data_IF_053882172648
#
_entry.id   IF_053882172648
#
_cell.length_a   1.000
_cell.length_b   1.000
_cell.length_c   1.000
_cell.angle_alpha   90.00
_cell.angle_beta   90.00
_cell.angle_gamma   90.00
#
_symmetry.space_group_name_H-M   'P 1'
#
loop_
_entity.id
_entity.type
_entity.pdbx_description
1 polymer ?
#
# COMPACT_ATOMS: atom_id res chain seq x y z
N UNK A 1 1.22 -4.54 14.43
CA UNK A 1 0.17 -3.96 13.83
C UNK A 1 -1.33 -3.65 14.87
N UNK A 2 -1.60 -4.91 15.80
CA UNK A 2 -2.23 -5.30 16.35
C UNK A 2 -2.47 -3.86 17.69
N UNK A 3 -1.13 -4.03 18.24
CA UNK A 3 -1.11 -2.52 19.34
C UNK A 3 -1.40 -1.24 19.42
N UNK A 4 -2.08 -0.85 18.32
CA UNK A 4 -1.91 -0.06 17.40
C UNK A 4 -3.90 0.35 16.60
N UNK A 5 -4.24 -0.82 16.43
CA UNK A 5 -5.58 -1.12 16.49
C UNK A 5 -6.62 -0.87 17.83
N UNK A 6 -6.54 -1.63 18.64
CA UNK A 6 -7.05 -2.23 20.27
C UNK A 6 -8.06 -0.83 20.53
N UNK A 7 -7.19 0.16 20.51
CA UNK A 7 -8.09 0.99 21.23
C UNK A 7 -9.40 1.69 20.69
N UNK A 8 -9.13 2.04 18.94
CA UNK A 8 -10.29 1.87 18.24
C UNK A 8 -11.36 1.01 18.07
N UNK A 9 -10.67 -0.36 18.04
CA UNK A 9 -11.66 -1.50 18.28
C UNK A 9 -12.33 -1.56 19.13
N UNK A 10 -11.56 -1.13 20.35
CA UNK A 10 -12.61 -1.45 21.93
C UNK A 10 -13.47 -0.41 21.63
N UNK A 11 -13.23 1.05 21.39
CA UNK A 11 -14.46 2.00 21.11
C UNK A 11 -15.56 1.39 19.98
N UNK A 12 -15.40 0.96 18.71
CA UNK A 12 -16.24 0.49 17.63
C UNK A 12 -16.92 -1.09 18.61
N UNK A 13 -16.67 -1.70 18.98
CA UNK A 13 -17.08 -2.60 19.84
C UNK A 13 -17.63 -2.39 21.00
N UNK A 14 -17.50 -1.64 22.12
CA UNK A 14 -18.75 -0.65 22.96
C UNK A 14 -19.79 -0.14 22.48
N UNK A 15 -19.65 0.46 21.32
CA UNK A 15 -20.89 1.25 20.84
C UNK A 15 -21.53 0.02 20.09
N UNK A 16 -21.49 -1.19 20.28
CA UNK A 16 -21.58 -2.13 18.73
C UNK A 16 -21.97 -1.79 18.02
N UNK A 17 -21.17 -1.40 16.99
CA UNK A 17 -21.24 -1.05 15.77
C UNK A 17 -19.54 -1.27 15.35
N UNK A 18 -19.83 -1.21 13.35
CA UNK A 18 -18.65 -2.24 12.94
C UNK A 18 -18.04 -1.13 12.17
N UNK A 19 -18.49 0.03 11.75
CA UNK A 19 -17.87 1.31 10.97
C UNK A 19 -17.85 2.89 11.84
N UNK A 20 -16.88 3.24 11.38
CA UNK A 20 -16.88 4.93 12.12
C UNK A 20 -18.16 5.22 11.69
N UNK A 21 -18.21 5.46 10.28
CA UNK A 21 -19.61 6.60 9.93
C UNK A 21 -20.81 5.63 10.91
N UNK A 22 -21.13 4.75 11.57
CA UNK A 22 -22.23 3.90 12.57
C UNK A 22 -22.04 4.87 13.33
N UNK A 23 -20.95 4.54 14.10
CA UNK A 23 -20.30 5.60 15.71
C UNK A 23 -20.76 7.01 15.42
N UNK A 24 -20.30 7.64 13.90
CA UNK A 24 -20.42 9.28 13.95
C UNK A 24 -21.99 9.40 13.45
N UNK A 25 -22.87 8.36 12.88
CA UNK A 25 -24.47 8.28 13.29
C UNK A 25 -25.03 8.24 14.79
N UNK A 26 -24.87 7.44 15.13
CA UNK A 26 -25.10 7.60 16.73
C UNK A 26 -24.85 8.53 16.98
N UNK A 27 -23.78 9.41 17.38
CA UNK A 27 -23.07 10.53 17.56
C UNK A 27 -24.41 11.56 17.24
N UNK A 28 -24.48 12.14 16.22
CA UNK A 28 -25.09 12.74 15.27
C UNK A 28 -26.78 12.68 16.25
N UNK A 29 -27.02 11.51 16.63
CA UNK A 29 -28.47 11.86 17.06
C UNK A 29 -28.46 11.81 18.53
N UNK A 30 -27.22 12.28 19.32
CA UNK A 30 -27.42 12.37 20.65
C UNK A 30 -26.16 13.76 21.49
N UNK A 31 -26.24 14.66 20.09
CA UNK A 31 -25.84 16.19 20.68
C UNK A 31 -25.83 16.82 21.57
N UNK A 32 -27.12 16.65 22.57
CA UNK A 32 -27.51 17.26 23.46
C UNK A 32 -26.35 16.75 24.93
N UNK A 33 -25.90 15.77 24.50
CA UNK A 33 -24.93 15.14 25.43
C UNK A 33 -23.85 16.00 25.96
N UNK A 34 -23.49 16.39 26.86
CA UNK A 34 -22.29 17.78 26.60
C UNK A 34 -21.06 16.75 27.06
N UNK A 35 -21.18 15.61 27.68
CA UNK A 35 -20.57 14.34 28.03
C UNK A 35 -19.85 14.29 26.85
N UNK A 36 -20.65 13.78 25.77
CA UNK A 36 -20.28 13.03 24.27
C UNK A 36 -19.23 14.20 23.74
N UNK A 37 -20.46 15.19 23.82
CA UNK A 37 -19.41 16.24 22.83
C UNK A 37 -17.70 16.93 23.46
N UNK A 38 -17.89 16.70 24.35
CA UNK A 38 -16.15 16.81 24.98
C UNK A 38 -15.57 15.85 25.17
N UNK A 39 -16.22 14.54 25.19
CA UNK A 39 -15.32 13.33 24.36
C UNK A 39 -14.86 13.26 22.73
N UNK A 40 -16.05 13.47 22.09
CA UNK A 40 -15.83 13.82 20.75
C UNK A 40 -14.66 14.94 20.45
N UNK A 41 -14.72 16.19 20.95
CA UNK A 41 -13.64 16.96 21.34
C UNK A 41 -12.18 16.84 21.27
N UNK A 42 -12.14 15.94 22.31
CA UNK A 42 -11.07 15.41 22.89
C UNK A 42 -10.45 14.04 21.91
N UNK A 43 -11.20 13.39 21.22
CA UNK A 43 -11.05 12.34 20.08
C UNK A 43 -10.31 12.93 19.24
N UNK A 44 -11.11 14.00 18.47
CA UNK A 44 -10.63 15.22 17.39
C UNK A 44 -8.90 15.59 18.05
N UNK A 45 -8.82 15.87 18.51
CA UNK A 45 -8.06 16.39 18.99
C UNK A 45 -6.46 15.73 19.73
N UNK A 46 -6.86 14.25 20.05
CA UNK A 46 -5.91 13.37 19.95
C UNK A 46 -5.68 12.42 18.79
N UNK A 47 -6.69 12.41 17.25
CA UNK A 47 -6.25 12.35 16.30
C UNK A 47 -4.93 13.63 15.45
N UNK A 48 -4.91 14.83 15.83
CA UNK A 48 -4.28 15.77 15.02
C UNK A 48 -2.99 15.88 16.27
N UNK A 49 -3.30 15.56 17.49
CA UNK A 49 -1.71 15.25 18.14
C UNK A 49 -1.09 13.71 17.87
N UNK A 50 -1.66 12.76 17.30
CA UNK A 50 -1.09 11.66 17.40
C UNK A 50 -0.58 11.57 15.87
N UNK A 51 -1.41 12.13 14.77
CA UNK A 51 -0.42 12.43 13.31
C UNK A 51 0.26 13.49 13.49
N UNK A 52 0.82 14.52 14.34
CA UNK A 52 1.50 15.60 14.22
C UNK A 52 3.08 14.60 15.01
N UNK A 53 2.85 13.97 16.44
CA UNK A 53 3.73 12.98 16.48
C UNK A 53 4.33 11.62 15.70
N UNK A 54 3.61 11.30 14.76
CA UNK A 54 4.27 10.42 14.18
C UNK A 54 4.78 11.65 12.79
N UNK A 55 4.67 12.40 12.33
CA UNK A 55 5.68 13.27 11.46
C UNK A 55 6.51 13.88 12.02
N UNK A 56 6.71 14.44 13.48
CA UNK A 56 8.14 14.75 14.21
C UNK A 56 9.05 13.54 14.01
N UNK A 57 8.26 12.51 14.43
CA UNK A 57 9.59 10.99 14.16
C UNK A 57 10.18 10.93 12.44
N UNK A 58 8.72 10.56 11.37
CA UNK A 58 9.58 10.73 10.34
C UNK A 58 10.23 11.81 9.83
N UNK A 59 10.36 13.07 10.80
CA UNK A 59 11.10 14.11 10.50
C UNK A 59 12.78 13.75 10.77
N UNK A 60 12.84 13.56 12.38
CA UNK A 60 13.83 13.10 12.95
C UNK A 60 14.85 11.80 12.76
N UNK A 61 14.02 10.61 12.68
CA UNK A 61 14.56 9.77 11.14
C UNK A 61 14.90 9.47 10.44
N UNK A 62 14.74 10.51 9.63
CA UNK A 62 15.16 10.88 8.35
C UNK A 62 14.15 9.74 7.24
N UNK A 63 12.95 9.57 7.23
CA UNK A 63 12.50 8.40 6.71
C UNK A 63 11.75 9.06 5.76
N UNK A 64 11.41 10.05 5.54
CA UNK A 64 10.83 10.87 4.39
C UNK A 64 11.86 10.39 3.55
N UNK A 65 11.57 10.14 2.28
CA UNK A 65 12.52 9.88 1.00
C UNK A 65 13.24 11.32 1.10
N UNK A 66 14.81 10.99 0.73
CA UNK A 66 15.59 12.26 0.88
C UNK A 66 15.12 12.66 -1.09
N UNK A 67 14.43 13.62 -1.13
CA UNK A 67 14.45 14.31 -2.51
C UNK A 67 15.39 15.16 -2.66
N UNK A 68 16.60 14.25 -3.19
CA UNK A 68 17.61 15.08 -4.18
C UNK A 68 16.57 15.51 -5.46
N UNK A 69 16.48 16.38 -5.44
CA UNK A 69 16.22 16.98 -6.69
C UNK A 69 14.35 17.00 -7.01
N UNK A 70 13.61 17.48 -6.92
CA UNK A 70 12.54 17.71 -7.09
C UNK A 70 12.11 17.79 -8.41
N UNK A 71 12.96 17.49 -9.55
CA UNK A 71 13.09 17.27 -11.04
C UNK A 71 13.55 16.53 -12.06
N UNK A 72 14.12 14.93 -10.81
CA UNK A 72 14.36 14.38 -11.46
C UNK A 72 13.45 12.66 -10.80
N UNK A 73 12.33 13.17 -11.31
CA UNK A 73 11.25 11.77 -11.31
C UNK A 73 11.68 11.20 -11.90
N UNK A 74 11.92 9.71 -11.62
CA UNK A 74 12.38 9.08 -13.21
C UNK A 74 11.20 9.04 -14.28
N UNK A 75 11.02 9.71 -15.27
CA UNK A 75 10.03 9.51 -16.30
C UNK A 75 10.38 8.58 -16.75
N UNK A 76 11.36 7.63 -16.89
CA UNK A 76 11.53 6.37 -17.53
C UNK A 76 12.78 5.67 -16.51
N UNK A 77 12.06 4.43 -16.42
CA UNK A 77 12.86 3.23 -15.95
C UNK A 77 13.51 2.73 -16.84
N UNK A 78 15.01 2.44 -16.24
CA UNK A 78 15.91 1.68 -17.23
C UNK A 78 15.50 -0.11 -17.41
N UNK A 79 15.63 0.38 -18.79
CA UNK A 79 15.02 -1.64 -19.13
C UNK A 79 16.26 -2.40 -19.01
N UNK A 80 17.18 -1.81 -18.44
CA UNK A 80 18.52 -3.29 -17.56
C UNK A 80 18.21 -3.47 -16.35
N UNK A 81 17.02 -3.03 -15.56
CA UNK A 81 17.15 -2.71 -14.51
C UNK A 81 17.10 -4.13 -13.95
N UNK A 82 18.33 -5.01 -13.32
CA UNK A 82 18.60 -6.55 -12.68
C UNK A 82 17.44 -6.01 -11.74
N UNK A 83 16.25 -7.09 -11.71
CA UNK A 83 15.53 -8.07 -10.84
C UNK A 83 15.65 -8.99 -10.82
N UNK A 84 14.84 -9.88 -10.17
CA UNK A 84 15.06 -11.30 -9.34
C UNK A 84 13.09 -11.87 -9.81
N UNK A 85 13.55 -13.25 -10.59
CA UNK A 85 12.05 -13.60 -11.03
C UNK A 85 11.68 -14.30 -9.47
N UNK A 86 10.93 -14.20 -8.65
CA UNK A 86 10.29 -14.42 -7.65
C UNK A 86 10.08 -16.48 -7.59
N UNK A 87 9.67 -16.58 -8.88
CA UNK A 87 9.64 -18.15 -8.44
C UNK A 87 10.80 -19.04 -8.97
N UNK A 88 11.46 -18.32 -10.29
CA UNK A 88 12.67 -19.41 -10.52
C UNK A 88 13.99 -19.03 -9.71
N UNK A 89 14.00 -17.98 -9.23
CA UNK A 89 15.37 -17.22 -8.59
C UNK A 89 16.49 -16.51 -9.39
N UNK A 90 16.04 -16.53 -10.77
CA UNK A 90 17.13 -16.11 -11.91
C UNK A 90 16.70 -14.40 -11.86
N UNK A 91 18.24 -14.05 -11.80
CA UNK A 91 18.03 -12.53 -12.46
C UNK A 91 17.43 -12.03 -13.67
N UNK A 92 16.88 -11.58 -13.94
CA UNK A 92 16.18 -10.97 -15.33
C UNK A 92 16.27 -9.54 -15.35
N UNK A 93 15.87 -8.63 -16.26
CA UNK A 93 15.44 -7.25 -16.56
C UNK A 93 14.04 -7.01 -16.70
N UNK A 94 14.15 -5.69 -16.54
CA UNK A 94 12.72 -5.13 -17.31
C UNK A 94 12.15 -5.44 -18.57
N UNK A 95 13.29 -5.12 -19.30
CA UNK A 95 13.31 -5.80 -20.55
C UNK A 95 12.37 -6.63 -21.34
N UNK A 96 12.16 -7.53 -20.17
CA UNK A 96 11.51 -8.78 -20.17
C UNK A 96 10.17 -8.74 -20.55
N UNK A 97 9.77 -7.14 -20.32
CA UNK A 97 7.93 -6.91 -20.48
C UNK A 97 8.08 -6.31 -21.71
N UNK A 98 9.35 -4.86 -21.68
CA UNK A 98 9.33 -4.11 -22.99
C UNK A 98 9.43 -4.90 -24.33
N UNK A 99 8.69 -3.65 -25.63
CA UNK A 99 8.26 -4.06 -26.74
C UNK A 99 7.83 -4.93 -27.12
N UNK A 100 6.69 -5.69 -26.21
CA UNK A 100 5.91 -6.81 -26.60
C UNK A 100 4.47 -6.09 -27.03
N UNK A 101 4.15 -4.62 -27.32
CA UNK A 101 2.89 -4.62 -27.71
C UNK A 101 1.93 -4.37 -26.81
N UNK A 102 2.47 -4.24 -25.53
CA UNK A 102 1.69 -4.25 -23.73
C UNK A 102 2.30 -3.10 -23.08
N UNK A 103 1.32 -2.41 -22.62
CA UNK A 103 1.71 -1.42 -21.53
C UNK A 103 2.07 -2.59 -20.12
N UNK A 104 2.65 -1.80 -19.22
CA UNK A 104 3.20 -2.59 -17.76
C UNK A 104 2.54 -1.88 -17.01
N UNK A 105 1.85 -2.36 -15.92
CA UNK A 105 1.29 -1.88 -15.03
C UNK A 105 2.65 -2.78 -14.10
N UNK A 106 3.44 -1.68 -13.17
CA UNK A 106 4.19 -2.61 -12.01
C UNK A 106 3.15 -1.80 -10.94
N UNK A 107 3.34 -2.97 -9.78
CA UNK A 107 2.67 -2.75 -8.60
C UNK A 107 3.66 -3.07 -7.33
N UNK A 108 4.38 -1.59 -6.97
CA UNK A 108 4.93 -2.01 -5.56
C UNK A 108 4.18 -2.48 -4.56
N UNK A 109 4.67 -3.43 -3.75
CA UNK A 109 3.92 -3.80 -3.08
C UNK A 109 4.68 -3.38 -1.52
N UNK A 110 4.07 -3.29 -0.24
CA UNK A 110 4.46 -2.74 0.77
C UNK A 110 5.47 -3.49 1.38
N UNK A 111 4.55 -4.76 1.66
CA UNK A 111 5.50 -5.84 2.59
C UNK A 111 4.53 -7.19 2.25
N UNK A 112 5.00 -8.50 2.26
CA UNK A 112 4.34 -9.14 2.15
C UNK A 112 3.08 -9.62 3.48
N UNK A 113 3.08 -9.28 4.43
CA UNK A 113 1.98 -9.33 5.09
C UNK A 113 1.12 -8.25 5.01
N UNK A 114 0.90 -7.58 4.50
CA UNK A 114 -0.05 -5.99 3.75
C UNK A 114 -1.09 -6.57 3.39
N UNK A 115 -2.35 -6.92 4.10
CA UNK A 115 -3.31 -7.16 3.57
C UNK A 115 -4.10 -6.77 2.58
N UNK A 116 -4.19 -5.03 2.70
CA UNK A 116 -4.72 -4.05 1.52
C UNK A 116 -3.93 -4.66 -0.01
N UNK A 117 -2.57 -4.46 0.29
CA UNK A 117 -1.84 -4.68 -0.69
C UNK A 117 -2.38 -6.70 -1.62
N UNK A 118 -2.56 -7.06 -0.85
CA UNK A 118 -2.96 -8.56 -1.29
C UNK A 118 -4.69 -8.34 -1.99
N UNK A 119 -5.61 -7.40 -1.34
CA UNK A 119 -7.28 -7.19 -1.81
C UNK A 119 -6.92 -6.68 -3.00
N UNK A 120 -6.09 -5.71 -3.13
CA UNK A 120 -5.73 -4.56 -4.52
C UNK A 120 -4.72 -6.05 -5.80
N UNK A 121 -3.92 -6.65 -5.38
CA UNK A 121 -3.80 -7.82 -6.41
C UNK A 121 -4.66 -8.40 -6.69
N UNK A 122 -5.99 -9.16 -5.55
CA UNK A 122 -7.06 -9.48 -6.17
C UNK A 122 -8.37 -8.56 -6.84
N UNK A 123 -8.20 -7.48 -6.78
CA UNK A 123 -9.26 -6.53 -7.35
C UNK A 123 -8.70 -6.60 -8.86
N UNK A 124 -7.41 -6.25 -9.26
CA UNK A 124 -6.46 -6.61 -10.59
C UNK A 124 -7.48 -8.36 -11.12
N UNK A 125 -6.81 -9.07 -10.32
CA UNK A 125 -7.27 -10.35 -10.98
C UNK A 125 -8.35 -10.62 -11.60
N UNK A 126 -9.83 -9.85 -10.53
CA UNK A 126 -10.94 -9.77 -10.63
C UNK A 126 -11.48 -9.18 -11.83
N UNK A 127 -10.22 -8.02 -12.42
CA UNK A 127 -10.64 -7.15 -13.58
C UNK A 127 -9.84 -7.56 -15.01
N UNK A 128 -9.07 -8.59 -14.77
CA UNK A 128 -8.25 -9.38 -15.72
C UNK A 128 -8.67 -9.08 -17.25
N UNK A 129 -10.31 -9.11 -17.65
CA UNK A 129 -10.68 -8.82 -19.00
C UNK A 129 -10.46 -7.62 -19.22
N UNK A 130 -10.88 -6.93 -18.57
CA UNK A 130 -10.41 -5.01 -18.59
C UNK A 130 -8.72 -4.84 -19.31
N UNK A 131 -8.15 -5.28 -18.15
CA UNK A 131 -6.60 -5.02 -18.29
C UNK A 131 -5.88 -5.33 -19.57
N UNK A 132 -6.50 -6.93 -19.97
CA UNK A 132 -6.47 -7.52 -21.05
C UNK A 132 -7.05 -6.88 -22.73
N UNK A 133 -8.23 -6.27 -22.64
CA UNK A 133 -8.43 -5.29 -23.54
C UNK A 133 -8.05 -4.22 -23.92
N UNK A 134 -7.15 -3.72 -22.78
CA UNK A 134 -6.84 -2.34 -23.16
C UNK A 134 -5.19 -2.74 -22.97
N UNK A 135 -4.58 -3.96 -23.11
CA UNK A 135 -2.71 -4.52 -23.52
C UNK A 135 -2.24 -4.34 -22.33
N UNK A 136 -2.52 -4.36 -21.01
CA UNK A 136 -2.14 -3.59 -19.75
C UNK A 136 -1.44 -5.30 -19.50
N UNK A 137 -0.14 -5.34 -19.20
CA UNK A 137 0.51 -6.54 -18.08
C UNK A 137 0.85 -5.95 -17.11
N UNK A 138 0.33 -7.07 -16.32
CA UNK A 138 0.53 -6.40 -14.96
C UNK A 138 1.63 -7.34 -14.21
N UNK A 139 2.84 -6.33 -13.40
CA UNK A 139 3.54 -7.13 -12.96
C UNK A 139 4.21 -6.45 -11.15
N UNK A 140 4.08 -7.54 -10.14
CA UNK A 140 4.21 -7.39 -8.51
C UNK A 140 5.89 -7.14 -8.81
N UNK A 141 5.95 -6.03 -7.89
CA UNK A 141 7.57 -5.70 -7.46
C UNK A 141 7.61 -6.15 -6.32
N UNK A 142 8.66 -6.65 -5.24
CA UNK A 142 8.33 -6.54 -3.97
C UNK A 142 10.34 -6.11 -3.71
N UNK A 143 10.37 -5.73 -2.92
CA UNK A 143 11.97 -5.81 -1.78
C UNK A 143 12.21 -6.89 -1.27
N UNK A 144 11.65 -7.71 -0.56
CA UNK A 144 11.43 -9.12 0.35
C UNK A 144 12.29 -9.92 -0.41
N UNK A 145 12.72 -11.02 0.09
CA UNK A 145 13.37 -11.96 -0.49
C UNK A 145 12.75 -13.17 -1.52
N UNK A 146 13.14 -13.92 -1.40
CA UNK A 146 12.20 -15.41 -2.65
C UNK A 146 11.54 -16.12 -1.63
N UNK A 147 12.04 -16.17 -0.32
CA UNK A 147 11.40 -17.35 0.54
C UNK A 147 9.87 -16.54 0.83
N UNK A 148 9.96 -15.45 1.42
CA UNK A 148 9.09 -14.77 1.22
C UNK A 148 7.90 -14.38 0.07
N UNK A 149 8.25 -14.30 -0.92
CA UNK A 149 7.81 -13.85 -2.13
C UNK A 149 7.03 -15.62 -2.64
N UNK A 150 7.83 -16.28 -2.42
CA UNK A 150 7.25 -17.48 -2.56
C UNK A 150 6.05 -18.03 -1.39
N UNK A 151 6.09 -17.72 -0.70
CA UNK A 151 5.22 -17.65 0.56
C UNK A 151 4.26 -16.98 0.18
N UNK A 152 4.30 -15.98 -0.77
CA UNK A 152 3.49 -15.01 -0.57
C UNK A 152 2.27 -15.60 -2.01
N UNK A 153 3.19 -15.32 -2.66
CA UNK A 153 2.39 -16.57 -4.22
C UNK A 153 1.56 -17.28 -3.73
N UNK A 154 2.25 -18.39 -2.83
CA UNK A 154 1.26 -19.39 -2.50
C UNK A 154 0.05 -19.41 -1.61
N UNK A 155 0.29 -18.21 -0.80
CA UNK A 155 -0.57 -18.33 0.05
C UNK A 155 -1.78 -16.90 -0.90
N UNK A 156 -1.66 -16.32 -1.59
CA UNK A 156 -2.73 -15.45 -2.71
C UNK A 156 -2.76 -15.87 -3.73
N UNK A 157 -2.30 -17.07 -4.35
CA UNK A 157 -2.60 -17.65 -5.78
C UNK A 157 -2.78 -16.46 -6.92
N UNK A 158 -1.53 -15.80 -6.42
CA UNK A 158 -1.09 -14.21 -7.51
C UNK A 158 -0.91 -15.01 -8.44
N UNK A 159 -1.37 -14.98 -9.65
CA UNK A 159 -1.12 -15.27 -10.89
C UNK A 159 -0.31 -13.97 -11.79
N UNK A 160 0.15 -12.95 -11.67
CA UNK A 160 1.25 -11.86 -11.80
C UNK A 160 2.45 -12.42 -11.57
N UNK A 161 3.42 -12.19 -12.96
CA UNK A 161 4.89 -12.55 -12.69
C UNK A 161 5.03 -11.30 -11.55
N UNK A 162 5.62 -11.61 -10.84
CA UNK A 162 6.18 -11.16 -9.55
C UNK A 162 8.10 -11.16 -9.48
N UNK A 163 8.38 -9.67 -9.48
CA UNK A 163 9.80 -9.22 -9.65
C UNK A 163 10.25 -8.87 -8.17
N UNK A 164 11.43 -9.42 -7.44
CA UNK A 164 12.16 -8.60 -6.33
C UNK A 164 13.39 -7.59 -7.10
N UNK A 165 13.42 -6.19 -6.15
CA UNK A 165 13.96 -5.24 -6.37
C UNK A 165 14.99 -5.44 -4.79
N UNK A 166 15.76 -6.53 -4.14
CA UNK A 166 16.09 -6.24 -2.95
C UNK A 166 16.52 -4.96 -2.42
N UNK A 167 17.37 -4.56 -3.38
CA UNK A 167 18.19 -2.90 -3.09
C UNK A 167 17.06 -1.70 -3.27
N UNK A 168 15.93 -1.86 -3.28
CA UNK A 168 14.83 -0.88 -3.62
C UNK A 168 15.29 0.57 -4.47
N UNK A 169 16.01 0.14 -5.38
CA UNK A 169 16.41 0.93 -6.77
C UNK A 169 14.90 1.12 -7.16
N UNK A 170 13.85 0.84 -7.93
CA UNK A 170 12.45 1.01 -8.29
C UNK A 170 11.80 1.60 -7.06
N UNK A 171 11.80 1.52 -5.97
CA UNK A 171 10.79 2.34 -4.81
C UNK A 171 11.88 3.77 -4.96
N UNK A 172 12.81 3.81 -4.97
CA UNK A 172 13.47 4.82 -4.64
C UNK A 172 13.36 5.98 -5.66
N UNK A 173 13.64 4.92 -7.07
CA UNK A 173 13.54 6.07 -8.35
C UNK A 173 11.70 6.26 -8.59
N UNK A 174 10.78 5.85 -8.28
CA UNK A 174 9.67 6.13 -8.46
C UNK A 174 9.39 7.11 -6.76
N UNK A 175 10.42 7.79 -6.05
CA UNK A 175 9.95 8.16 -5.19
C UNK A 175 9.21 7.39 -3.66
N UNK A 176 9.31 6.41 -3.95
CA UNK A 176 8.49 5.35 -2.68
C UNK A 176 9.51 5.38 -1.34
N UNK A 177 9.32 6.16 -0.47
CA UNK A 177 10.33 6.42 0.88
C UNK A 177 9.39 4.96 2.02
N UNK A 178 9.80 4.85 3.16
CA UNK A 178 9.16 4.92 4.47
C UNK A 178 8.28 6.13 5.13
N UNK A 179 7.96 5.83 5.57
CA UNK A 179 6.55 6.68 7.06
C UNK A 179 5.85 6.00 7.71
N UNK A 180 6.06 6.70 9.12
CA UNK A 180 4.90 6.26 10.20
C UNK A 180 3.63 6.70 10.16
N UNK A 181 4.03 8.20 9.54
CA UNK A 181 2.80 9.35 9.35
C UNK A 181 1.80 8.40 8.51
N UNK A 182 2.33 8.15 7.68
CA UNK A 182 1.24 7.66 6.22
C UNK A 182 0.88 6.69 6.78
N UNK A 183 1.77 5.58 7.35
CA UNK A 183 0.97 4.38 8.05
C UNK A 183 0.04 4.25 9.10
N UNK A 184 0.85 4.76 9.92
CA UNK A 184 0.20 4.67 11.43
C UNK A 184 -0.93 5.78 11.73
N UNK A 185 -0.69 6.83 10.79
CA UNK A 185 -2.01 8.18 10.97
C UNK A 185 -3.21 7.39 11.71
N UNK A 186 -4.10 8.21 12.52
CA UNK A 186 -5.02 7.70 13.27
C UNK A 186 -6.72 7.49 12.15
N UNK A 187 -6.51 8.03 11.11
CA UNK A 187 -7.73 7.38 10.07
C UNK A 187 -7.37 5.67 9.42
N UNK A 188 -6.17 5.68 9.29
CA UNK A 188 -5.62 4.30 9.13
C UNK A 188 -6.03 3.53 9.99
N UNK A 189 -5.83 3.57 11.25
CA UNK A 189 -6.10 2.97 12.27
C UNK A 189 -7.66 2.17 12.81
N UNK A 190 -8.47 3.46 12.70
CA UNK A 190 -9.53 3.75 12.64
C UNK A 190 -10.25 2.38 11.70
N UNK A 191 -9.56 2.56 10.65
CA UNK A 191 -9.79 1.55 8.90
C UNK A 191 -9.71 0.33 9.17
N UNK A 192 -8.34 0.05 9.86
CA UNK A 192 -8.00 -1.48 10.48
C UNK A 192 -8.73 -1.81 11.48
N UNK A 193 -9.29 -1.24 12.27
CA UNK A 193 -10.23 -1.39 13.81
C UNK A 193 -11.45 -1.54 12.63
N UNK A 194 -12.01 -1.07 11.71
CA UNK A 194 -13.20 -1.63 10.94
C UNK A 194 -13.09 -3.05 10.75
N UNK A 195 -11.96 -3.19 9.88
CA UNK A 195 -11.45 -5.00 9.41
C UNK A 195 -11.54 -5.71 10.32
N UNK A 196 -10.88 -5.56 11.63
CA UNK A 196 -10.76 -6.55 12.67
C UNK A 196 -12.67 -6.57 13.34
N UNK A 197 -13.40 -5.43 13.26
CA UNK A 197 -14.34 -5.69 13.57
C UNK A 197 -15.56 -6.75 12.80
N UNK A 198 -15.28 -6.36 11.46
CA UNK A 198 -16.08 -7.24 10.35
C UNK A 198 -14.82 -8.46 10.60
N UNK A 199 -14.18 -9.23 11.34
CA UNK A 199 -13.95 -10.14 11.42
C UNK A 199 -12.92 -10.57 9.97
N UNK A 200 -11.96 -9.99 9.72
CA UNK A 200 -11.10 -9.59 8.03
C UNK A 200 -9.98 -10.45 9.02
N UNK A 201 -9.41 -11.65 8.31
CA UNK A 201 -8.14 -12.17 8.68
C UNK A 201 -7.28 -11.11 8.49
N UNK A 202 -6.05 -10.64 9.25
CA UNK A 202 -4.85 -10.75 8.56
C UNK A 202 -4.08 -11.45 8.42
N UNK A 203 -3.14 -11.39 7.39
CA UNK A 203 -2.25 -12.21 7.15
C UNK A 203 -0.98 -12.09 8.14
N UNK A 204 -0.94 -13.57 8.19
CA UNK A 204 0.21 -14.17 9.27
C UNK A 204 1.94 -13.10 8.96
N UNK A 205 2.14 -12.66 10.00
CA UNK A 205 3.18 -11.84 9.59
C UNK A 205 4.69 -13.64 9.68
N UNK A 206 5.34 -13.15 8.80
CA UNK A 206 6.70 -14.06 8.94
C UNK A 206 8.05 -13.78 9.77
N UNK A 207 8.04 -14.11 10.89
CA UNK A 207 8.90 -13.25 11.54
C UNK A 207 10.32 -13.66 10.83
N UNK A 208 11.16 -14.72 10.41
CA UNK A 208 12.17 -14.63 9.74
C UNK A 208 12.50 -14.23 8.53
N UNK A 209 11.31 -13.59 7.98
CA UNK A 209 11.51 -12.87 6.82
C UNK A 209 12.07 -11.11 7.16
N UNK A 210 13.01 -10.86 7.20
CA UNK A 210 13.03 -9.15 6.60
C UNK A 210 11.90 -8.34 6.08
N UNK A 211 11.75 -7.77 6.65
CA UNK A 211 10.40 -6.41 5.65
C UNK A 211 10.52 -5.24 6.56
N UNK A 212 9.66 -4.51 5.85
CA UNK A 212 9.79 -2.55 6.26
C UNK A 212 8.59 -2.39 6.32
N UNK A 213 7.75 -3.03 8.01
CA UNK A 213 6.25 -2.20 7.91
C UNK A 213 5.86 -1.03 7.47
N UNK A 214 6.82 0.05 7.71
CA UNK A 214 7.03 1.50 7.17
C UNK A 214 7.15 1.98 5.99
N UNK A 215 7.88 1.37 4.66
CA UNK A 215 7.99 1.48 3.26
C UNK A 215 6.45 1.46 2.83
N UNK A 216 6.66 2.37 1.53
CA UNK A 216 5.50 2.58 1.11
C UNK A 216 5.55 1.87 -0.23
N UNK A 217 4.45 1.69 -0.47
CA UNK A 217 4.17 1.51 -2.43
C UNK A 217 3.85 2.10 -3.56
N UNK A 218 3.12 1.89 -4.77
CA UNK A 218 2.51 3.00 -5.97
C UNK A 218 2.32 1.83 -6.82
N UNK A 219 1.77 2.18 -7.87
CA UNK A 219 1.53 1.78 -8.99
C UNK A 219 2.01 2.71 -9.96
N UNK A 220 2.70 2.20 -11.05
CA UNK A 220 2.71 2.78 -12.48
C UNK A 220 2.62 2.22 -13.63
N UNK A 221 1.86 2.71 -14.46
CA UNK A 221 2.09 2.30 -15.53
C UNK A 221 3.46 2.66 -16.85
N UNK A 222 3.89 1.87 -17.52
CA UNK A 222 4.88 1.85 -18.23
C UNK A 222 4.73 1.72 -19.52
N UNK A 223 4.68 2.22 -20.69
CA UNK A 223 4.77 2.69 -22.40
C UNK A 223 6.01 0.93 -22.60
N UNK A 224 5.68 1.12 -23.59
CA UNK A 224 6.63 -0.17 -24.02
C UNK A 224 8.23 0.09 -24.39
N UNK A 225 8.74 1.83 -23.98
CA UNK A 225 10.17 1.99 -23.64
C UNK A 225 10.24 1.99 -22.48
N UNK A 226 9.26 2.05 -21.57
CA UNK A 226 10.02 2.07 -20.00
C UNK A 226 9.74 3.40 -19.71
N UNK A 227 8.76 4.07 -20.40
CA UNK A 227 8.16 5.77 -20.09
C UNK A 227 7.26 5.79 -19.04
N UNK A 228 7.16 6.44 -17.91
CA UNK A 228 6.01 6.22 -17.09
C UNK A 228 4.86 7.45 -17.72
N UNK A 229 4.01 6.24 -17.80
CA UNK A 229 2.16 7.22 -18.23
C UNK A 229 1.36 7.46 -17.14
N UNK A 230 1.09 6.74 -15.63
CA UNK A 230 0.38 6.90 -15.00
C UNK A 230 1.57 6.18 -13.81
N UNK A 231 1.26 7.43 -12.57
CA UNK A 231 1.76 7.51 -11.43
C UNK A 231 1.18 7.43 -10.41
N UNK A 232 0.71 6.90 -9.36
CA UNK A 232 0.25 6.42 -8.18
C UNK A 232 1.09 6.60 -6.87
N UNK A 233 2.15 6.85 -6.14
CA UNK A 233 2.38 7.53 -4.81
C UNK A 233 1.32 6.70 -3.62
N UNK A 234 1.35 5.96 -3.52
CA UNK A 234 0.64 5.89 -2.11
C UNK A 234 1.16 6.37 -0.99
N UNK A 235 -0.02 7.42 -0.89
CA UNK A 235 0.01 8.18 0.27
C UNK A 235 -0.55 7.35 1.94
N UNK A 236 -0.63 6.12 1.76
CA UNK A 236 -1.02 5.22 2.93
C UNK A 236 -1.08 3.69 2.92
N UNK A 237 -1.55 2.98 3.17
CA UNK A 237 -1.52 1.39 3.08
C UNK A 237 -2.84 1.69 2.39
N UNK A 238 -4.12 2.20 2.35
CA UNK A 238 -5.17 1.93 1.83
C UNK A 238 -4.94 2.67 0.56
N UNK A 239 -4.37 3.97 0.48
CA UNK A 239 -4.58 4.04 -0.93
C UNK A 239 -4.03 3.74 -2.46
N UNK A 240 -4.87 3.32 -2.85
CA UNK A 240 -4.89 2.53 -3.94
C UNK A 240 -5.46 2.80 -5.06
N UNK A 241 -5.17 2.99 -6.36
CA UNK A 241 -5.95 3.69 -7.66
C UNK A 241 -6.99 2.85 -7.82
N UNK A 242 -7.95 2.65 -7.81
CA UNK A 242 -9.08 2.12 -8.81
C UNK A 242 -8.38 1.24 -10.24
N UNK A 243 -9.13 0.18 -10.71
CA UNK A 243 -8.45 -0.17 -12.21
C UNK A 243 -9.34 0.68 -12.70
N UNK A 244 -10.30 1.61 -13.18
CA UNK A 244 -10.78 2.39 -13.44
C UNK A 244 -9.78 3.77 -13.78
N UNK A 245 -9.15 4.26 -12.93
CA UNK A 245 -8.20 5.40 -12.46
C UNK A 245 -7.11 4.77 -13.53
N UNK A 246 -6.45 3.69 -13.38
CA UNK A 246 -5.17 2.94 -14.15
C UNK A 246 -5.63 3.06 -15.50
N UNK A 247 -6.70 2.67 -15.86
CA UNK A 247 -6.94 2.37 -17.65
C UNK A 247 -8.01 3.53 -18.15
N UNK A 248 -8.03 4.80 -16.95
CA UNK A 248 -8.29 6.02 -18.18
C UNK A 248 -7.58 7.05 -18.12
N UNK A 249 -5.99 7.03 -17.21
CA UNK A 249 -4.68 7.66 -17.43
C UNK A 249 -3.62 7.36 -18.12
N UNK A 250 -3.79 6.20 -19.14
CA UNK A 250 -2.89 5.43 -19.93
C UNK A 250 -3.04 6.35 -21.28
#
# INVERSE_FOLDING_TARGET
MKCYISGPFFLLHSLSVKQKKDAEDLWSKNTNCAALREALQDFKELEVQWDAFLQRLDDELQLSPKIHNVDHQSKCISPDTPLIDARTGETVTLQKYLGRGKKILLVLIRQFSCLLCRLHVQDLQKNQSSLDAHSVQVVVISFGCQEGASYWVDQTGCQYDMLLDPSRKMYSAFGLGASLQKVLNFGNMLIYSEYVANDMEFPRELPWIQDDMFQLGGNFVLDEHGRVLFSHRCQSPIDRPSVEDILSAQ
#
